data_IF_482874592892
#
_entry.id   IF_482874592892
#
_cell.length_a   1.000
_cell.length_b   1.000
_cell.length_c   1.000
_cell.angle_alpha   90.00
_cell.angle_beta   90.00
_cell.angle_gamma   90.00
#
_symmetry.space_group_name_H-M   'P 1'
#
loop_
_entity.id
_entity.type
_entity.pdbx_description
1 polymer ?
#
# COMPACT_ATOMS: atom_id res chain seq x y z
N UNK A 1 -15.48 11.85 5.08
CA UNK A 1 -14.55 11.18 4.39
C UNK A 1 -13.00 11.25 5.28
N UNK A 2 -12.29 10.75 4.52
CA UNK A 2 -10.58 10.11 4.94
C UNK A 2 -9.98 10.12 3.45
N UNK A 3 -8.77 10.97 3.33
CA UNK A 3 -8.10 11.11 2.16
C UNK A 3 -7.09 11.03 1.57
N UNK A 4 -6.31 9.99 2.70
CA UNK A 4 -5.45 9.50 2.57
C UNK A 4 -4.56 9.03 1.47
N UNK A 5 -5.76 8.54 0.56
CA UNK A 5 -5.70 7.49 -1.01
C UNK A 5 -5.50 8.89 -2.20
N UNK A 6 -5.91 10.14 -1.37
CA UNK A 6 -4.90 10.71 -2.71
C UNK A 6 -3.74 10.60 -3.00
N UNK A 7 -2.90 10.72 -1.73
CA UNK A 7 -1.41 10.43 -2.08
C UNK A 7 -0.75 9.13 -2.84
N UNK A 8 -1.99 8.35 -3.14
CA UNK A 8 -1.32 7.27 -4.27
C UNK A 8 -2.31 7.57 -5.73
N UNK A 9 -1.60 8.53 -5.94
CA UNK A 9 -1.50 9.01 -7.37
C UNK A 9 -0.32 8.69 -8.35
N UNK A 10 0.13 9.10 -9.25
CA UNK A 10 1.39 9.02 -10.19
C UNK A 10 2.47 10.09 -9.14
N UNK A 11 2.42 10.86 -8.63
CA UNK A 11 3.60 11.64 -7.73
C UNK A 11 4.38 10.28 -6.71
N UNK A 12 3.34 9.67 -6.22
CA UNK A 12 3.89 8.96 -5.68
C UNK A 12 5.20 7.82 -5.95
N UNK A 13 4.51 7.00 -6.84
CA UNK A 13 5.82 7.01 -8.07
C UNK A 13 6.89 7.67 -8.50
N UNK A 14 6.25 8.52 -8.33
CA UNK A 14 7.50 9.76 -9.83
C UNK A 14 8.71 10.64 -7.60
N UNK A 15 7.83 10.18 -6.89
CA UNK A 15 8.97 10.66 -5.70
C UNK A 15 10.33 9.64 -5.64
N UNK A 16 9.17 8.13 -5.75
CA UNK A 16 10.23 6.69 -5.16
C UNK A 16 11.38 6.82 -6.63
N UNK A 17 10.79 7.00 -8.40
CA UNK A 17 11.82 7.11 -9.35
C UNK A 17 12.97 8.37 -9.12
N UNK A 18 12.18 9.76 -8.40
CA UNK A 18 13.26 10.49 -8.12
C UNK A 18 14.41 10.20 -6.91
N UNK A 19 13.89 9.28 -6.52
CA UNK A 19 15.01 8.58 -5.41
C UNK A 19 14.61 9.24 -4.16
N UNK A 20 13.43 9.79 -3.82
CA UNK A 20 12.76 10.12 -3.13
C UNK A 20 12.75 8.67 -1.61
N UNK A 21 12.98 8.43 -0.55
CA UNK A 21 12.80 7.66 0.51
C UNK A 21 10.88 7.94 0.92
N UNK A 22 9.98 7.85 0.16
CA UNK A 22 8.52 8.26 0.78
C UNK A 22 7.64 6.22 1.22
N UNK A 23 7.22 6.30 1.87
CA UNK A 23 6.82 5.46 2.06
C UNK A 23 4.87 5.65 2.36
N UNK A 24 4.00 4.71 1.84
CA UNK A 24 2.63 4.70 1.87
C UNK A 24 2.23 3.63 2.78
N UNK A 25 1.17 3.74 3.93
CA UNK A 25 0.60 2.87 4.92
C UNK A 25 -0.65 2.74 4.08
N UNK A 26 -1.72 1.19 3.71
CA UNK A 26 -2.78 0.98 3.48
C UNK A 26 -3.94 1.70 4.20
N UNK A 27 -4.09 2.16 5.36
CA UNK A 27 -5.04 2.67 6.14
C UNK A 27 -6.13 3.79 5.55
N UNK A 28 -7.40 3.65 5.78
CA UNK A 28 -7.97 4.70 4.85
C UNK A 28 -8.26 4.20 3.45
N UNK A 29 -7.64 3.26 2.72
CA UNK A 29 -7.65 3.01 1.41
C UNK A 29 -9.18 3.10 1.49
N UNK A 30 -9.38 3.77 0.10
CA UNK A 30 -11.41 3.03 -0.78
C UNK A 30 -11.09 2.80 -1.78
N UNK A 31 -12.07 2.29 -2.26
CA UNK A 31 -12.92 1.73 -3.46
C UNK A 31 -11.99 1.59 -4.08
N UNK A 32 -11.67 1.25 -5.52
CA UNK A 32 -10.90 0.91 -6.65
C UNK A 32 -9.42 1.24 -6.01
N UNK A 33 -9.12 1.73 -4.94
CA UNK A 33 -7.41 2.23 -5.27
C UNK A 33 -6.56 1.08 -4.38
N UNK A 34 -6.70 0.34 -3.74
CA UNK A 34 -5.93 -0.73 -3.79
C UNK A 34 -5.84 -1.41 -4.75
N UNK A 35 -6.63 -1.84 -5.86
CA UNK A 35 -6.12 -2.88 -6.53
C UNK A 35 -5.79 -1.91 -7.68
N UNK A 36 -6.49 -0.83 -7.77
CA UNK A 36 -5.03 0.37 -8.75
C UNK A 36 -3.82 0.59 -8.52
N UNK A 37 -3.42 0.77 -7.26
CA UNK A 37 -2.53 0.88 -6.62
C UNK A 37 -1.33 -0.92 -7.18
N UNK A 38 -2.05 -2.15 -6.50
CA UNK A 38 -1.54 -3.21 -6.86
C UNK A 38 -1.12 -3.47 -8.57
N UNK A 39 -2.08 -2.75 -9.51
CA UNK A 39 -2.35 -2.40 -10.94
C UNK A 39 -0.82 -1.69 -11.44
N UNK A 40 -0.41 -0.63 -11.36
CA UNK A 40 0.73 0.88 -10.93
C UNK A 40 2.02 -0.07 -10.68
N UNK A 41 2.05 -0.61 -9.13
CA UNK A 41 3.29 -1.12 -8.94
C UNK A 41 3.62 -1.85 -10.05
N UNK A 42 2.86 -3.26 -10.53
CA UNK A 42 2.94 -4.06 -11.42
C UNK A 42 3.32 -3.60 -12.54
N UNK A 43 2.39 -2.44 -13.14
CA UNK A 43 2.96 -2.22 -14.50
C UNK A 43 3.89 -1.40 -14.42
N UNK A 44 4.48 -0.51 -13.57
CA UNK A 44 5.51 0.43 -13.76
C UNK A 44 7.14 -0.83 -12.83
N UNK A 45 6.70 -1.92 -12.31
CA UNK A 45 7.93 -2.22 -11.85
C UNK A 45 8.42 -1.68 -10.51
N UNK A 46 8.11 -0.59 -10.03
CA UNK A 46 8.42 0.00 -8.78
C UNK A 46 7.11 0.31 -7.67
N UNK A 47 7.95 0.56 -6.52
CA UNK A 47 6.69 0.87 -5.45
C UNK A 47 6.78 -0.39 -4.67
N UNK A 48 6.38 -1.60 -4.87
CA UNK A 48 6.53 -2.44 -4.15
C UNK A 48 7.10 -2.66 -2.75
N UNK A 49 8.59 -2.58 -2.46
CA UNK A 49 9.33 -2.19 -1.16
C UNK A 49 8.66 -0.51 -0.49
N UNK A 50 7.53 0.29 -0.99
CA UNK A 50 7.19 1.27 0.03
C UNK A 50 5.75 1.28 0.57
N UNK A 51 4.78 0.39 0.47
CA UNK A 51 3.87 -0.01 0.63
C UNK A 51 3.71 -1.15 1.98
N UNK A 52 3.04 -1.00 3.08
CA UNK A 52 2.49 -1.02 3.88
C UNK A 52 1.19 -1.54 4.32
N UNK A 53 0.82 -2.78 5.05
CA UNK A 53 -0.44 -2.44 5.10
C UNK A 53 -0.92 -1.97 6.78
N UNK A 54 -2.14 -1.61 6.96
CA UNK A 54 -2.61 -0.80 8.50
C UNK A 54 -4.08 -0.91 7.97
N UNK A 55 -4.63 -1.03 9.69
CA UNK A 55 -6.10 -1.34 9.50
C UNK A 55 -6.25 0.09 9.80
N UNK A 56 -5.39 0.93 10.52
CA UNK A 56 -6.58 2.43 11.55
C UNK A 56 -7.09 1.79 12.86
N UNK A 57 -7.09 0.45 13.23
CA UNK A 57 -7.03 0.07 14.57
C UNK A 57 -7.17 1.48 15.72
N UNK A 58 -8.09 2.04 16.44
CA UNK A 58 -9.31 1.59 16.22
C UNK A 58 -10.68 2.00 15.30
N UNK A 59 -10.20 3.26 14.50
CA UNK A 59 -11.26 3.67 13.98
C UNK A 59 -11.83 2.81 12.70
N UNK A 60 -10.45 1.94 12.09
CA UNK A 60 -10.70 1.18 11.17
C UNK A 60 -11.23 -0.09 11.57
N UNK A 61 -11.93 -1.03 10.34
CA UNK A 61 -12.29 -2.85 11.05
C UNK A 61 -11.06 -3.64 10.51
N UNK A 62 -9.90 -4.04 11.61
CA UNK A 62 -8.93 -4.95 10.89
C UNK A 62 -9.18 -5.90 10.30
N UNK A 63 -10.75 -6.57 10.50
CA UNK A 63 -10.96 -8.29 9.77
C UNK A 63 -11.35 -7.71 8.13
N UNK A 64 -12.22 -6.75 8.43
CA UNK A 64 -12.60 -5.96 6.97
C UNK A 64 -11.27 -5.55 5.85
N UNK A 65 -10.40 -4.88 6.61
CA UNK A 65 -9.39 -4.19 5.89
C UNK A 65 -8.43 -5.08 5.26
N UNK A 66 -7.90 -6.08 6.39
CA UNK A 66 -7.20 -7.18 6.06
C UNK A 66 -7.86 -8.14 4.83
N UNK A 67 -9.58 -8.34 4.50
CA UNK A 67 -9.46 -9.39 3.73
C UNK A 67 -9.29 -8.74 2.25
N UNK A 68 -10.15 -6.97 2.52
CA UNK A 68 -9.88 -6.30 1.09
C UNK A 68 -8.11 -6.12 0.90
N UNK A 69 -7.29 -5.93 2.09
CA UNK A 69 -5.61 -5.48 1.18
C UNK A 69 -5.46 -6.83 0.37
N UNK A 70 -5.77 -7.55 1.50
CA UNK A 70 -5.28 -9.71 0.53
C UNK A 70 -5.70 -9.65 -0.75
N UNK A 71 -7.29 -9.17 -0.76
CA UNK A 71 -7.71 -9.66 -2.39
C UNK A 71 -7.14 -8.19 -3.51
N UNK A 72 -6.91 -7.52 -3.37
CA UNK A 72 -6.33 -6.25 -4.28
C UNK A 72 -4.65 -6.72 -4.43
N UNK A 73 -4.01 -7.37 -3.10
CA UNK A 73 -2.60 -7.61 -3.48
C UNK A 73 -2.42 -8.69 -4.02
N UNK A 74 -2.98 -9.54 -3.84
CA UNK A 74 -3.16 -11.15 -4.30
C UNK A 74 -2.14 -11.93 -3.32
N UNK A 75 -1.30 -13.03 -3.89
CA UNK A 75 -0.84 -13.72 -2.61
C UNK A 75 0.74 -14.01 -3.51
N UNK A 76 1.43 -12.89 -4.01
CA UNK A 76 2.85 -13.28 -4.76
C UNK A 76 3.60 -12.17 -3.55
N UNK A 77 4.66 -11.79 -4.33
CA UNK A 77 5.70 -11.41 -3.98
C UNK A 77 5.08 -9.40 -3.44
N UNK A 78 4.36 -8.81 -3.67
CA UNK A 78 4.01 -7.82 -3.94
C UNK A 78 3.03 -7.83 -2.06
N UNK A 79 2.18 -8.94 -1.83
CA UNK A 79 1.35 -9.22 -0.57
C UNK A 79 2.39 -9.51 0.67
N UNK A 80 3.42 -10.40 0.14
CA UNK A 80 4.54 -10.25 1.23
C UNK A 80 5.47 -9.36 1.42
N UNK A 81 5.51 -8.23 0.47
CA UNK A 81 6.40 -7.24 0.74
C UNK A 81 5.07 -6.17 1.67
N UNK A 82 4.07 -6.18 1.23
CA UNK A 82 3.00 -5.23 2.14
C UNK A 82 2.86 -5.61 3.28
N UNK A 83 2.47 -6.81 3.48
CA UNK A 83 2.00 -7.55 4.70
C UNK A 83 3.23 -7.87 5.85
N UNK A 84 4.13 -7.55 5.51
CA UNK A 84 5.44 -8.57 6.49
C UNK A 84 6.96 -7.20 6.18
N UNK A 85 7.49 -7.95 4.90
CA UNK A 85 8.55 -6.96 4.43
C UNK A 85 9.24 -5.60 4.79
N UNK A 86 8.10 -4.71 3.90
CA UNK A 86 8.25 -3.38 4.22
C UNK A 86 8.31 -3.09 5.72
N UNK A 87 7.38 -3.29 6.43
CA UNK A 87 7.21 -3.18 7.87
C UNK A 87 8.39 -3.24 8.36
N UNK A 88 8.79 -4.66 8.02
CA UNK A 88 10.36 -5.40 8.80
C UNK A 88 11.31 -4.53 8.54
N UNK A 89 11.32 -4.30 7.66
CA UNK A 89 12.88 -3.20 6.26
C UNK A 89 12.60 -1.67 7.60
N UNK A 90 11.44 -1.49 7.79
CA UNK A 90 11.34 -0.11 8.70
C UNK A 90 11.39 0.18 9.99
N UNK A 91 11.13 -0.98 10.36
CA UNK A 91 10.89 -0.75 12.16
C UNK A 91 11.99 -2.42 12.86
N UNK A 92 12.37 -2.94 12.43
CA UNK A 92 13.51 -3.85 12.67
C UNK A 92 14.63 -3.26 12.70
#
# INVERSE_FOLDING_TARGET
>A
MSGHIKLIGSRFFDWIESGRRVYADLSWAIGFAPAWLAAEIERRGLGHDRVLFASDQPWGDHAGELARMCAAMGDGELADHVFHRTFSHLYD
#
